data_IF_707898720766
#
_entry.id   IF_707898720766
#
_cell.length_a   1.000
_cell.length_b   1.000
_cell.length_c   1.000
_cell.angle_alpha   90.00
_cell.angle_beta   90.00
_cell.angle_gamma   90.00
#
_symmetry.space_group_name_H-M   'P 1'
#
loop_
_entity.id
_entity.type
_entity.pdbx_description
1 polymer ?
#
# COMPACT_ATOMS: atom_id res chain seq x y z
N UNK A 1 -36.31 25.92 14.34
CA UNK A 1 -35.88 24.79 15.18
C UNK A 1 -36.80 23.34 15.09
N UNK A 2 -37.82 23.49 14.45
CA UNK A 2 -38.18 22.07 13.49
C UNK A 2 -37.37 21.72 12.09
N UNK A 3 -36.60 22.57 11.15
CA UNK A 3 -36.33 21.92 9.72
C UNK A 3 -35.33 21.35 10.19
N UNK A 4 -34.62 21.06 10.93
CA UNK A 4 -33.48 19.70 11.64
C UNK A 4 -34.05 18.57 11.47
N UNK A 5 -35.05 18.10 11.57
CA UNK A 5 -35.54 16.85 10.83
C UNK A 5 -35.42 16.41 10.24
N UNK A 6 -35.16 16.99 8.69
CA UNK A 6 -34.85 16.80 7.10
C UNK A 6 -33.33 16.22 7.12
N UNK A 7 -32.55 16.48 8.22
CA UNK A 7 -30.78 15.48 8.14
C UNK A 7 -31.18 14.17 8.99
N UNK A 8 -31.92 14.04 9.56
CA UNK A 8 -31.73 12.18 9.90
C UNK A 8 -31.44 11.36 9.35
N UNK A 9 -32.09 11.39 7.76
CA UNK A 9 -31.98 10.48 6.57
C UNK A 9 -30.72 10.97 5.72
N UNK A 10 -30.44 11.85 6.02
CA UNK A 10 -28.99 11.94 4.98
C UNK A 10 -27.90 11.40 6.74
N UNK A 11 -27.79 11.95 7.65
CA UNK A 11 -26.90 11.13 8.48
C UNK A 11 -26.61 9.72 8.47
N UNK A 12 -27.95 8.92 8.54
CA UNK A 12 -28.27 7.39 8.44
C UNK A 12 -27.61 6.99 7.12
N UNK A 13 -27.62 7.62 6.10
CA UNK A 13 -27.58 7.05 4.58
C UNK A 13 -25.62 7.24 4.70
N UNK A 14 -24.82 8.20 5.27
CA UNK A 14 -23.64 8.23 5.19
C UNK A 14 -22.68 7.31 6.11
N UNK A 15 -23.67 7.35 7.35
CA UNK A 15 -22.66 6.51 8.31
C UNK A 15 -23.29 6.28 9.47
N UNK A 16 -23.61 5.11 9.72
CA UNK A 16 -24.77 4.49 10.85
C UNK A 16 -24.45 4.70 12.15
N UNK A 17 -23.22 5.01 12.28
CA UNK A 17 -22.78 5.76 13.24
C UNK A 17 -23.36 7.13 14.06
N UNK A 18 -23.37 7.59 13.09
CA UNK A 18 -23.14 9.22 13.07
C UNK A 18 -25.01 9.41 13.13
N UNK A 19 -25.43 8.42 12.56
CA UNK A 19 -27.17 8.29 12.57
C UNK A 19 -27.74 8.03 14.25
N UNK A 20 -26.90 6.90 14.66
CA UNK A 20 -27.34 6.31 16.29
C UNK A 20 -26.99 7.70 17.10
N UNK A 21 -25.77 7.87 16.79
CA UNK A 21 -24.94 9.22 17.58
C UNK A 21 -26.26 10.40 17.61
N UNK A 22 -26.57 10.90 16.59
CA UNK A 22 -28.06 11.87 16.78
C UNK A 22 -28.88 11.15 17.14
N UNK A 23 -29.49 9.76 17.12
CA UNK A 23 -31.01 9.19 17.39
C UNK A 23 -30.87 9.24 19.09
N UNK A 24 -29.39 8.99 19.47
CA UNK A 24 -29.21 8.88 21.13
C UNK A 24 -29.34 10.18 21.57
N UNK A 25 -28.51 11.36 21.15
CA UNK A 25 -28.74 12.48 21.75
C UNK A 25 -30.00 13.01 21.51
N UNK A 26 -30.64 13.52 20.43
CA UNK A 26 -32.28 13.56 20.55
C UNK A 26 -33.17 13.19 21.58
N UNK A 27 -33.37 11.91 21.56
CA UNK A 27 -33.92 10.96 22.26
C UNK A 27 -33.60 11.35 23.89
N UNK A 28 -32.43 11.73 23.88
CA UNK A 28 -31.60 12.05 25.60
C UNK A 28 -32.29 13.47 26.02
N UNK A 29 -32.34 14.37 25.14
CA UNK A 29 -32.95 15.88 25.24
C UNK A 29 -34.09 15.78 25.19
N UNK A 30 -34.76 15.29 24.64
CA UNK A 30 -36.23 15.29 24.85
C UNK A 30 -37.26 14.54 26.02
N UNK A 31 -36.04 13.25 26.57
CA UNK A 31 -36.73 12.42 27.63
C UNK A 31 -36.18 13.01 29.17
N UNK A 32 -34.62 13.76 29.02
CA UNK A 32 -33.88 13.82 30.51
C UNK A 32 -33.59 15.39 30.49
N UNK A 33 -34.34 16.50 29.67
CA UNK A 33 -33.95 17.83 29.76
C UNK A 33 -32.80 17.90 29.07
N UNK A 34 -32.78 19.33 28.53
CA UNK A 34 -31.40 19.97 27.76
C UNK A 34 -29.82 19.54 28.34
N UNK A 35 -29.85 20.20 29.44
CA UNK A 35 -28.11 20.16 30.82
C UNK A 35 -28.43 18.64 30.55
N UNK A 36 -28.80 17.79 31.05
CA UNK A 36 -28.68 16.18 30.97
C UNK A 36 -28.25 15.93 29.57
N UNK A 37 -29.04 16.18 28.51
CA UNK A 37 -29.19 15.79 27.21
C UNK A 37 -27.86 16.05 26.64
N UNK A 38 -27.22 16.94 26.92
CA UNK A 38 -25.78 17.86 26.49
C UNK A 38 -24.73 17.01 27.17
N UNK A 39 -25.15 16.67 28.33
CA UNK A 39 -23.74 15.78 28.85
C UNK A 39 -23.63 14.45 28.95
N UNK A 40 -24.55 13.83 27.92
CA UNK A 40 -24.62 12.76 27.68
C UNK A 40 -24.15 12.46 25.98
N UNK A 41 -24.60 13.29 25.46
CA UNK A 41 -24.67 13.92 23.94
C UNK A 41 -23.04 13.96 23.46
N UNK A 42 -22.17 15.14 24.62
CA UNK A 42 -20.36 15.23 24.37
C UNK A 42 -19.92 13.25 24.71
N UNK A 43 -20.94 12.79 25.66
CA UNK A 43 -20.41 11.37 26.19
C UNK A 43 -20.15 10.60 25.47
N UNK A 44 -21.54 10.16 24.50
CA UNK A 44 -21.65 9.41 23.50
C UNK A 44 -20.89 9.90 22.13
N UNK A 45 -20.50 11.02 21.90
CA UNK A 45 -19.51 11.48 20.47
C UNK A 45 -18.48 11.16 21.38
N UNK A 46 -17.69 11.93 22.12
CA UNK A 46 -16.21 11.12 22.36
C UNK A 46 -16.23 9.59 22.76
N UNK A 47 -17.49 8.73 22.76
CA UNK A 47 -17.22 7.19 22.82
C UNK A 47 -17.23 6.73 21.49
N UNK A 48 -18.22 7.38 20.64
CA UNK A 48 -17.94 6.81 18.79
C UNK A 48 -16.82 7.57 18.44
N UNK A 49 -16.19 8.66 18.72
CA UNK A 49 -14.70 9.17 18.20
C UNK A 49 -13.70 7.78 18.66
N UNK A 50 -14.05 7.49 20.22
CA UNK A 50 -13.14 6.36 20.62
C UNK A 50 -13.20 4.97 19.60
N UNK A 51 -14.25 4.71 19.05
CA UNK A 51 -14.41 3.67 18.20
C UNK A 51 -13.68 3.56 17.09
N UNK A 52 -14.27 4.76 16.82
CA UNK A 52 -13.71 5.28 14.79
C UNK A 52 -12.41 5.23 15.38
N UNK A 53 -11.63 5.62 15.97
CA UNK A 53 -10.31 5.75 16.16
C UNK A 53 -9.67 4.30 16.29
N UNK A 54 -10.23 3.39 16.57
CA UNK A 54 -9.64 1.57 16.62
C UNK A 54 -10.33 1.30 15.41
N UNK A 55 -11.17 1.74 14.26
CA UNK A 55 -11.51 0.99 13.26
C UNK A 55 -10.70 1.02 12.25
N UNK A 56 -9.76 -0.60 12.13
CA UNK A 56 -8.73 -0.63 11.16
C UNK A 56 -9.20 -1.16 9.84
N UNK A 57 -8.78 -0.79 8.58
CA UNK A 57 -9.19 -1.85 7.63
C UNK A 57 -8.05 -2.58 6.87
N UNK A 58 -7.73 -3.89 6.34
CA UNK A 58 -7.08 -4.66 5.70
C UNK A 58 -8.00 -4.85 4.05
N UNK A 59 -7.03 -4.54 3.54
CA UNK A 59 -7.20 -4.44 2.02
C UNK A 59 -6.20 -5.51 1.37
N UNK A 60 -6.48 -6.11 0.36
CA UNK A 60 -5.69 -6.71 -0.77
C UNK A 60 -5.38 -5.92 -1.47
N UNK A 61 -4.06 -5.81 -1.77
CA UNK A 61 -3.34 -4.49 -2.82
C UNK A 61 -2.60 -5.33 -3.86
N UNK A 62 -2.12 -4.86 -4.93
CA UNK A 62 -1.34 -5.49 -6.23
C UNK A 62 -0.63 -4.03 -6.74
N UNK A 63 0.59 -4.57 -7.45
CA UNK A 63 1.15 -3.16 -8.52
C UNK A 63 0.12 -3.25 -9.81
N UNK A 64 -0.06 -2.15 -10.00
CA UNK A 64 -0.30 -1.47 -11.22
C UNK A 64 1.25 -1.50 -12.20
N UNK A 65 0.74 -2.35 -13.66
CA UNK A 65 1.93 -2.48 -14.14
C UNK A 65 2.75 -1.47 -14.77
N UNK A 66 4.16 -0.84 -14.66
CA UNK A 66 4.68 0.10 -15.48
C UNK A 66 4.46 1.60 -14.62
N UNK A 67 3.89 1.21 -13.69
CA UNK A 67 3.40 2.59 -12.97
C UNK A 67 3.95 2.91 -11.69
N UNK A 68 4.70 1.18 -10.67
CA UNK A 68 5.06 1.54 -9.64
C UNK A 68 3.81 1.58 -8.45
N UNK A 69 2.68 1.89 -8.65
CA UNK A 69 1.65 2.56 -8.46
C UNK A 69 1.10 0.84 -7.17
N UNK A 70 1.01 1.18 -5.97
CA UNK A 70 0.06 -0.14 -5.26
C UNK A 70 -1.50 0.35 -5.20
N UNK A 71 -2.64 -0.24 -5.37
CA UNK A 71 -3.51 0.01 -5.27
C UNK A 71 -4.49 -1.11 -4.87
N UNK A 72 -5.98 -1.22 -4.67
CA UNK A 72 -7.04 -1.87 -3.96
C UNK A 72 -7.09 -3.26 -5.32
N UNK A 73 -6.82 -4.61 -5.30
CA UNK A 73 -7.44 -5.12 -6.36
C UNK A 73 -8.43 -5.19 -6.72
N UNK A 74 -9.44 -5.02 -5.46
CA UNK A 74 -10.73 -5.10 -5.57
C UNK A 74 -11.45 -3.73 -6.57
N UNK A 75 -10.95 -2.46 -6.05
CA UNK A 75 -11.46 -1.16 -6.71
C UNK A 75 -10.75 -0.49 -8.07
N UNK A 76 -9.96 -1.56 -8.50
CA UNK A 76 -9.44 -1.43 -9.57
C UNK A 76 -8.85 -2.11 -10.77
N UNK A 77 -9.21 -2.05 -12.25
CA UNK A 77 -9.04 -3.35 -12.80
C UNK A 77 -7.59 -2.90 -13.24
N UNK A 78 -6.79 -2.56 -13.05
CA UNK A 78 -5.56 -2.37 -13.58
C UNK A 78 -4.41 -3.12 -12.42
N UNK A 79 -4.57 -3.42 -11.42
CA UNK A 79 -4.21 -4.09 -10.17
C UNK A 79 -3.95 -5.28 -10.54
N UNK A 80 -2.66 -5.86 -10.45
CA UNK A 80 -2.63 -7.35 -10.48
C UNK A 80 -2.13 -8.29 -9.06
N UNK A 81 -2.27 -9.14 -9.14
CA UNK A 81 -2.50 -10.41 -8.08
C UNK A 81 -0.52 -10.60 -8.64
N UNK A 82 0.13 -11.15 -7.59
CA UNK A 82 1.57 -11.48 -8.06
C UNK A 82 1.24 -12.73 -7.46
N UNK A 83 1.83 -13.15 -8.84
CA UNK A 83 2.29 -15.24 -7.99
C UNK A 83 3.01 -15.57 -7.09
N UNK A 84 4.20 -15.11 -6.70
CA UNK A 84 5.11 -15.56 -5.95
C UNK A 84 4.29 -14.55 -4.21
N UNK A 85 3.45 -13.43 -4.13
CA UNK A 85 3.38 -12.61 -2.93
C UNK A 85 2.16 -12.50 -2.89
N UNK A 86 1.49 -12.49 -1.57
CA UNK A 86 -0.19 -11.96 -0.91
C UNK A 86 0.89 -10.25 -0.23
N UNK A 87 0.14 -9.54 -0.95
CA UNK A 87 0.18 -7.68 -0.55
C UNK A 87 -0.85 -7.88 0.26
N UNK A 88 -1.26 -7.35 1.71
CA UNK A 88 -2.24 -6.66 2.20
C UNK A 88 -1.74 -5.48 2.84
N UNK A 89 -2.42 -4.22 2.39
CA UNK A 89 -1.93 -3.08 3.33
C UNK A 89 -3.03 -2.76 4.67
N UNK A 90 -2.29 -2.20 5.56
CA UNK A 90 -3.42 -1.75 6.59
C UNK A 90 -3.63 -0.35 6.93
N UNK A 91 -4.76 0.01 6.80
CA UNK A 91 -5.25 1.35 7.15
C UNK A 91 -5.42 1.99 8.27
N UNK A 92 -5.30 2.28 9.19
CA UNK A 92 -5.43 2.80 10.82
C UNK A 92 -4.64 2.31 11.87
N UNK A 93 -4.51 3.04 12.78
CA UNK A 93 -3.78 2.68 13.91
C UNK A 93 -3.92 1.40 14.76
N UNK A 94 -2.87 1.19 14.90
CA UNK A 94 -2.32 -0.37 15.27
C UNK A 94 -2.20 0.01 17.03
N UNK A 95 -2.87 -0.81 17.75
CA UNK A 95 -2.81 -0.51 19.26
C UNK A 95 -3.23 -1.82 20.01
N UNK A 96 -2.55 -1.46 21.64
CA UNK A 96 -3.20 -2.73 21.85
C UNK A 96 -4.51 -3.19 21.89
N UNK A 97 -5.68 -1.90 22.12
CA UNK A 97 -6.76 -2.26 21.84
C UNK A 97 -7.44 -3.17 20.73
N UNK A 98 -6.96 -2.77 19.40
CA UNK A 98 -7.17 -3.32 18.27
C UNK A 98 -5.90 -4.62 17.29
N UNK A 99 -5.04 -4.83 18.34
CA UNK A 99 -4.02 -5.20 17.71
C UNK A 99 -4.74 -7.05 17.11
N UNK A 100 -5.43 -7.51 18.58
CA UNK A 100 -5.30 -8.85 18.23
C UNK A 100 -6.37 -9.34 16.99
N UNK A 101 -7.88 -7.93 16.90
CA UNK A 101 -8.48 -8.04 15.94
C UNK A 101 -8.02 -8.39 14.54
N UNK A 102 -6.46 -7.18 14.27
CA UNK A 102 -6.29 -7.14 12.86
C UNK A 102 -5.40 -8.48 13.02
N UNK A 103 -4.57 -9.08 14.01
CA UNK A 103 -4.05 -10.23 13.42
C UNK A 103 -4.47 -11.18 12.90
N UNK A 104 -5.92 -11.40 13.96
CA UNK A 104 -6.93 -12.09 13.68
C UNK A 104 -7.67 -12.05 11.84
N UNK A 105 -7.85 -10.77 11.35
CA UNK A 105 -8.41 -11.20 10.39
C UNK A 105 -7.02 -10.88 8.95
N UNK A 106 -6.30 -10.38 9.02
CA UNK A 106 -4.40 -10.78 8.51
C UNK A 106 -4.58 -12.11 8.20
N UNK A 107 -4.33 -13.24 9.74
CA UNK A 107 -4.52 -14.16 9.07
C UNK A 107 -5.63 -14.88 8.36
N UNK A 108 -6.70 -14.99 8.87
CA UNK A 108 -7.53 -15.48 7.73
C UNK A 108 -7.40 -15.13 6.44
N UNK A 109 -7.10 -13.99 6.58
CA UNK A 109 -6.60 -13.16 5.04
C UNK A 109 -5.70 -13.91 4.23
N UNK A 110 -4.81 -13.78 4.65
CA UNK A 110 -3.44 -14.44 4.19
C UNK A 110 -4.00 -15.60 3.94
N UNK A 111 -4.38 -17.05 4.96
CA UNK A 111 -4.93 -17.89 4.39
C UNK A 111 -5.93 -18.29 3.40
N UNK A 112 -6.84 -17.10 2.90
CA UNK A 112 -7.61 -17.14 1.86
C UNK A 112 -6.77 -17.22 0.99
N UNK A 113 -5.44 -15.94 0.66
CA UNK A 113 -5.14 -15.72 -0.36
C UNK A 113 -4.17 -16.83 0.18
N UNK A 114 -3.55 -17.63 0.61
CA UNK A 114 -2.27 -17.93 0.23
C UNK A 114 -2.10 -19.41 -0.56
N UNK A 115 -1.76 -19.76 -1.86
CA UNK A 115 -1.74 -20.46 -2.00
C UNK A 115 -0.02 -21.34 -2.28
N UNK A 116 -0.53 -22.75 -2.87
CA UNK A 116 0.73 -23.10 -2.41
C UNK A 116 2.03 -22.63 -3.37
N UNK A 117 1.89 -21.91 -4.09
CA UNK A 117 2.75 -20.75 -5.03
C UNK A 117 3.29 -19.42 -4.18
N UNK A 118 2.36 -18.58 -3.17
CA UNK A 118 2.38 -17.63 -2.62
C UNK A 118 3.04 -17.67 -1.11
N UNK A 119 4.70 -18.21 -1.45
CA UNK A 119 5.68 -17.78 0.31
C UNK A 119 5.72 -16.92 0.56
N UNK A 120 5.44 -15.29 -0.21
CA UNK A 120 6.09 -14.35 0.13
C UNK A 120 4.58 -13.44 0.87
N UNK A 121 4.25 -13.25 2.21
CA UNK A 121 3.54 -12.19 2.72
C UNK A 121 3.94 -10.47 2.94
N UNK A 122 3.76 -9.36 1.97
CA UNK A 122 3.95 -8.31 1.89
C UNK A 122 3.11 -7.46 3.22
N UNK A 123 3.10 -7.12 3.96
CA UNK A 123 2.32 -5.93 4.63
C UNK A 123 2.64 -4.51 4.57
N UNK A 124 2.02 -4.02 3.49
CA UNK A 124 1.96 -2.71 4.14
C UNK A 124 1.61 -1.81 4.54
N UNK A 125 2.23 -1.22 5.56
CA UNK A 125 1.83 0.07 6.73
C UNK A 125 2.36 1.33 6.45
N UNK A 126 1.89 1.52 5.47
CA UNK A 126 2.04 2.78 4.60
C UNK A 126 0.91 3.89 5.33
N UNK A 127 0.06 3.71 5.85
CA UNK A 127 -1.42 3.63 6.06
C UNK A 127 -1.67 3.62 7.65
N UNK A 128 -1.00 2.88 8.05
CA UNK A 128 -0.69 2.67 9.85
C UNK A 128 -0.27 4.25 9.85
N UNK A 129 -1.23 5.36 10.68
CA UNK A 129 -0.54 6.75 11.28
C UNK A 129 0.17 6.89 12.42
N UNK A 130 -0.33 5.22 13.50
CA UNK A 130 0.63 5.20 14.55
C UNK A 130 0.81 4.28 15.28
N UNK A 131 1.48 3.63 15.64
CA UNK A 131 1.82 2.07 16.74
C UNK A 131 2.50 2.33 18.12
N UNK A 132 1.65 1.72 18.68
CA UNK A 132 2.02 2.09 20.16
C UNK A 132 3.08 0.92 20.17
N UNK A 133 3.82 0.71 21.71
CA UNK A 133 4.83 -0.10 22.06
C UNK A 133 4.22 -1.43 22.06
N UNK A 134 3.33 -2.11 22.33
CA UNK A 134 2.04 -2.96 22.75
C UNK A 134 2.49 -3.31 21.18
N UNK A 135 1.81 -2.85 20.14
CA UNK A 135 1.03 -3.16 18.98
C UNK A 135 3.09 -2.96 17.77
N UNK A 136 3.14 -2.60 18.21
CA UNK A 136 4.89 -2.63 17.67
C UNK A 136 5.91 -4.47 18.32
N UNK A 137 5.78 -4.91 19.38
CA UNK A 137 6.19 -5.27 19.93
C UNK A 137 5.43 -6.54 19.72
N UNK A 138 3.91 -6.85 19.14
CA UNK A 138 3.46 -8.11 18.81
C UNK A 138 3.60 -8.62 17.38
N UNK A 139 4.00 -6.89 16.62
CA UNK A 139 4.03 -7.30 15.11
C UNK A 139 5.48 -7.77 15.00
N UNK A 140 6.23 -7.17 15.22
CA UNK A 140 7.44 -8.21 15.32
C UNK A 140 8.03 -9.64 15.54
N UNK A 141 6.74 -9.67 16.62
CA UNK A 141 6.43 -11.51 16.97
C UNK A 141 5.88 -12.05 15.93
N UNK A 142 4.88 -10.92 15.15
CA UNK A 142 4.16 -11.79 14.23
C UNK A 142 4.93 -12.36 12.71
N UNK A 143 5.55 -10.98 12.57
CA UNK A 143 7.10 -11.63 11.24
C UNK A 143 8.24 -12.70 11.58
N UNK A 144 8.47 -12.70 13.20
CA UNK A 144 9.01 -14.18 13.78
C UNK A 144 8.42 -15.28 13.37
N UNK A 145 7.43 -15.31 13.36
CA UNK A 145 6.53 -16.62 13.64
C UNK A 145 6.53 -17.15 12.08
N UNK A 146 7.39 -18.22 12.39
CA UNK A 146 7.88 -19.34 10.88
C UNK A 146 6.46 -20.08 10.80
N UNK A 147 5.69 -20.16 9.70
CA UNK A 147 4.43 -20.55 9.03
C UNK A 147 4.46 -20.90 7.78
N UNK A 148 5.63 -21.09 7.30
CA UNK A 148 6.30 -21.86 5.91
C UNK A 148 5.64 -20.35 5.10
N UNK A 149 5.25 -19.30 5.34
CA UNK A 149 5.57 -18.19 4.56
C UNK A 149 6.84 -16.99 4.99
N UNK A 150 7.26 -16.39 4.53
CA UNK A 150 8.16 -15.15 4.37
C UNK A 150 7.15 -14.48 5.21
N UNK A 151 7.34 -13.51 5.63
CA UNK A 151 6.49 -12.23 5.91
C UNK A 151 7.47 -11.10 6.30
N UNK A 152 7.36 -9.68 5.39
CA UNK A 152 8.02 -8.81 5.26
C UNK A 152 6.85 -7.44 5.51
N UNK A 153 7.42 -6.36 5.99
CA UNK A 153 6.76 -4.78 6.50
C UNK A 153 7.70 -4.03 5.21
N UNK A 154 6.27 -3.45 4.44
CA UNK A 154 7.14 -2.43 3.56
C UNK A 154 6.39 -0.96 3.98
N UNK A 155 7.03 0.19 3.57
CA UNK A 155 6.47 1.90 4.03
C UNK A 155 6.03 1.85 5.45
N UNK A 156 6.91 1.78 5.95
CA UNK A 156 6.85 1.96 7.83
C UNK A 156 7.16 3.17 7.97
N UNK A 157 6.01 4.55 7.93
CA UNK A 157 6.05 5.85 8.22
C UNK A 157 7.16 6.22 9.72
N UNK A 158 7.88 7.38 9.44
CA UNK A 158 8.80 7.73 10.48
C UNK A 158 8.11 7.16 11.74
N UNK A 159 7.05 7.68 12.23
CA UNK A 159 6.66 7.41 13.59
C UNK A 159 6.98 6.00 14.09
N UNK A 160 6.12 5.09 12.86
CA UNK A 160 6.11 3.52 12.92
C UNK A 160 7.45 2.54 12.94
N UNK A 161 8.15 3.50 12.05
CA UNK A 161 9.12 2.96 11.87
C UNK A 161 10.41 2.66 13.11
N UNK A 162 10.62 4.05 13.33
CA UNK A 162 11.26 4.44 15.00
C UNK A 162 10.79 3.16 15.85
N UNK A 163 9.44 2.81 16.20
CA UNK A 163 8.70 2.64 16.76
C UNK A 163 9.17 1.09 16.75
N UNK A 164 8.80 0.32 15.51
CA UNK A 164 9.45 -1.12 15.09
C UNK A 164 10.83 -1.15 15.02
N UNK A 165 11.85 -0.09 14.79
CA UNK A 165 13.35 0.06 14.92
C UNK A 165 13.73 -0.34 16.93
N UNK A 166 13.12 0.42 17.44
CA UNK A 166 12.97 0.05 19.06
C UNK A 166 12.51 -1.09 19.50
N UNK A 167 11.65 -2.04 19.13
CA UNK A 167 11.36 -3.46 19.06
C UNK A 167 12.47 -4.52 18.43
N UNK A 168 13.54 -3.73 18.23
CA UNK A 168 14.48 -5.08 17.14
C UNK A 168 13.61 -5.49 16.18
N UNK A 169 12.69 -5.09 15.38
CA UNK A 169 12.43 -5.69 13.76
C UNK A 169 13.59 -5.72 12.97
N UNK A 170 14.02 -6.82 12.47
CA UNK A 170 14.81 -7.67 11.33
C UNK A 170 14.98 -6.91 10.74
N UNK A 171 16.24 -5.97 10.35
CA UNK A 171 16.41 -5.23 8.81
C UNK A 171 15.97 -5.88 7.65
N UNK A 172 16.35 -7.38 7.80
CA UNK A 172 15.96 -7.46 6.18
C UNK A 172 14.85 -7.90 6.27
N UNK A 173 13.80 -7.84 7.34
CA UNK A 173 12.52 -8.10 6.76
C UNK A 173 11.44 -6.66 6.84
N UNK A 174 11.96 -5.47 6.58
CA UNK A 174 11.54 -3.91 6.31
C UNK A 174 12.11 -3.45 5.08
N UNK A 175 11.48 -3.01 4.33
CA UNK A 175 11.27 -2.37 2.96
C UNK A 175 10.53 -1.23 3.10
N UNK A 176 11.52 0.17 2.43
CA UNK A 176 10.70 1.43 2.06
C UNK A 176 9.32 1.27 1.20
N UNK A 177 9.26 0.52 0.13
CA UNK A 177 8.32 0.06 -0.70
C UNK A 177 7.77 -1.63 -0.61
N UNK A 178 6.60 -1.38 -1.00
CA UNK A 178 6.29 -2.92 -1.55
C UNK A 178 7.19 -3.22 -2.69
N UNK A 179 7.48 -2.65 -3.80
CA UNK A 179 7.95 -3.13 -4.72
C UNK A 179 9.37 -3.42 -4.72
N UNK A 180 10.30 -2.91 -3.67
CA UNK A 180 11.34 -3.09 -3.45
C UNK A 180 11.27 -4.46 -2.27
N UNK A 181 9.75 -4.74 -1.54
CA UNK A 181 10.10 -6.06 -1.11
C UNK A 181 9.53 -7.13 -1.85
N UNK A 182 8.82 -6.84 -3.27
CA UNK A 182 8.75 -7.70 -4.56
C UNK A 182 10.43 -7.93 -5.32
N UNK A 183 10.42 -7.08 -5.45
CA UNK A 183 12.12 -6.84 -6.14
C UNK A 183 13.51 -7.76 -5.35
N UNK A 184 13.16 -7.59 -4.27
CA UNK A 184 14.05 -8.64 -3.63
C UNK A 184 13.93 -10.20 -3.12
N UNK A 185 12.53 -10.15 -3.46
CA UNK A 185 11.95 -11.84 -3.46
C UNK A 185 12.24 -12.32 -5.10
N UNK A 186 12.12 -11.64 -6.07
CA UNK A 186 12.44 -11.76 -7.25
C UNK A 186 13.80 -12.73 -7.57
N UNK A 187 14.55 -11.49 -7.22
CA UNK A 187 15.95 -11.59 -7.11
C UNK A 187 16.60 -12.40 -6.44
N UNK A 188 16.37 -12.93 -5.20
CA UNK A 188 16.43 -13.85 -4.37
C UNK A 188 16.63 -15.54 -5.38
N UNK A 189 15.15 -15.42 -6.11
CA UNK A 189 14.95 -16.50 -7.01
C UNK A 189 16.10 -16.52 -8.47
N UNK A 190 16.42 -15.56 -8.67
CA UNK A 190 17.62 -15.18 -9.76
C UNK A 190 18.53 -15.97 -8.61
N UNK A 191 19.43 -17.12 -9.38
CA UNK A 191 20.62 -17.73 -8.75
C UNK A 191 21.76 -16.57 -9.42
N UNK A 192 22.54 -16.38 -9.27
CA UNK A 192 23.83 -15.78 -9.93
C UNK A 192 24.68 -16.65 -10.52
N UNK A 193 24.67 -17.99 -10.49
CA UNK A 193 25.00 -18.50 -11.17
C UNK A 193 25.19 -19.09 -12.69
N UNK A 194 24.16 -18.62 -13.16
CA UNK A 194 23.09 -18.80 -14.69
C UNK A 194 23.74 -17.76 -15.52
N UNK A 195 24.11 -16.64 -14.83
CA UNK A 195 24.61 -15.35 -16.13
C UNK A 195 26.28 -15.17 -15.78
N UNK A 196 26.66 -16.37 -16.40
CA UNK A 196 27.88 -16.36 -16.46
C UNK A 196 27.86 -16.69 -18.17
N UNK A 197 27.24 -15.39 -19.03
CA UNK A 197 27.34 -15.20 -20.41
C UNK A 197 28.79 -15.24 -20.87
N UNK A 198 28.85 -16.48 -21.77
CA UNK A 198 30.16 -17.13 -22.10
C UNK A 198 30.09 -16.24 -22.67
N UNK A 199 32.00 -15.71 -22.47
CA UNK A 199 32.38 -14.41 -23.44
C UNK A 199 33.01 -15.26 -24.82
N UNK A 200 32.89 -16.47 -25.03
CA UNK A 200 32.94 -17.08 -26.34
C UNK A 200 31.86 -16.51 -27.59
N UNK A 201 30.51 -16.49 -27.42
CA UNK A 201 29.63 -16.79 -28.19
C UNK A 201 29.63 -15.52 -29.25
N UNK A 202 30.66 -14.18 -28.94
CA UNK A 202 30.97 -13.15 -29.81
C UNK A 202 32.17 -13.38 -30.58
N UNK A 203 32.89 -14.18 -31.04
CA UNK A 203 33.77 -14.44 -31.88
C UNK A 203 33.24 -15.20 -32.88
N UNK A 204 32.30 -15.60 -33.25
CA UNK A 204 31.74 -16.44 -34.52
C UNK A 204 31.09 -15.96 -35.50
N UNK A 205 30.44 -14.64 -35.38
CA UNK A 205 30.47 -14.10 -36.50
C UNK A 205 31.19 -13.78 -37.36
N UNK A 206 32.20 -13.22 -37.02
CA UNK A 206 33.26 -12.76 -37.81
C UNK A 206 33.78 -13.15 -39.09
N UNK A 207 33.71 -14.71 -39.55
CA UNK A 207 34.17 -15.10 -40.33
C UNK A 207 33.49 -15.92 -41.48
N UNK A 208 31.92 -15.54 -42.27
CA UNK A 208 31.68 -16.12 -42.95
C UNK A 208 30.59 -15.12 -43.96
N UNK A 209 31.40 -14.68 -44.85
CA UNK A 209 30.93 -13.89 -46.09
C UNK A 209 31.79 -13.54 -46.94
N UNK A 210 31.56 -13.25 -48.31
CA UNK A 210 32.94 -13.71 -49.30
C UNK A 210 33.24 -12.62 -50.09
N UNK A 211 33.92 -12.07 -51.11
CA UNK A 211 33.87 -11.21 -51.70
C UNK A 211 32.70 -11.08 -52.86
N UNK A 212 32.08 -10.22 -52.92
CA UNK A 212 31.50 -10.00 -54.30
C UNK A 212 31.39 -8.25 -54.59
N UNK A 213 32.17 -8.05 -55.69
CA UNK A 213 32.43 -6.37 -55.76
C UNK A 213 31.65 -5.79 -56.98
N UNK A 214 30.19 -5.69 -57.12
CA UNK A 214 29.58 -5.13 -57.83
C UNK A 214 29.40 -3.50 -57.03
N UNK A 215 29.68 -2.65 -58.30
CA UNK A 215 29.33 -0.89 -57.39
C UNK A 215 28.13 -0.46 -57.60
N UNK A 216 27.60 0.30 -57.33
CA UNK A 216 26.31 1.26 -58.00
C UNK A 216 26.62 2.66 -56.70
N UNK A 217 27.02 3.84 -58.19
CA UNK A 217 27.07 5.20 -57.92
C UNK A 217 25.31 5.56 -57.05
N UNK A 218 25.13 6.47 -56.09
CA UNK A 218 24.61 7.50 -56.24
C UNK A 218 24.18 7.63 -54.78
N UNK A 219 23.86 9.15 -54.75
CA UNK A 219 23.51 10.61 -54.20
C UNK A 219 23.40 10.36 -52.53
N UNK A 220 23.91 11.70 -52.15
CA UNK A 220 23.99 12.39 -51.02
C UNK A 220 22.78 12.95 -50.70
N UNK A 221 22.72 12.74 -49.38
CA UNK A 221 21.54 13.08 -48.78
C UNK A 221 22.00 14.00 -47.20
N UNK A 222 21.92 14.94 -47.50
CA UNK A 222 22.16 16.12 -46.05
C UNK A 222 21.39 16.65 -45.22
N UNK A 223 21.63 16.12 -43.78
CA UNK A 223 20.98 15.62 -42.45
C UNK A 223 20.47 17.30 -41.84
N UNK A 224 19.53 18.35 -41.82
CA UNK A 224 19.26 19.48 -41.89
C UNK A 224 19.23 18.75 -40.68
N UNK A 225 19.41 19.62 -39.16
CA UNK A 225 19.11 19.45 -37.81
C UNK A 225 18.33 20.52 -37.22
N UNK A 226 17.16 20.75 -37.14
CA UNK A 226 16.32 21.73 -36.66
C UNK A 226 16.97 22.78 -35.50
N UNK A 227 16.80 23.88 -35.82
CA UNK A 227 17.87 25.13 -34.88
C UNK A 227 16.08 25.24 -33.75
N UNK A 228 16.34 25.51 -32.64
CA UNK A 228 14.42 26.06 -31.78
C UNK A 228 15.62 26.88 -31.40
N UNK A 229 14.20 28.09 -32.31
CA UNK A 229 14.12 29.39 -31.72
C UNK A 229 13.15 29.39 -30.52
N UNK A 230 13.88 29.80 -29.24
CA UNK A 230 12.71 30.32 -28.14
C UNK A 230 12.64 32.13 -27.67
N UNK A 231 11.02 31.52 -28.65
CA UNK A 231 10.17 32.82 -28.44
C UNK A 231 10.43 33.74 -27.01
N UNK A 232 10.93 34.73 -26.47
CA UNK A 232 10.66 35.36 -25.14
C UNK A 232 9.65 36.38 -25.44
N UNK A 233 7.98 36.01 -24.98
CA UNK A 233 7.33 36.90 -25.86
C UNK A 233 7.40 38.48 -23.96
N UNK A 234 7.38 39.32 -24.69
CA UNK A 234 7.35 40.52 -23.51
C UNK A 234 6.00 40.29 -22.57
N UNK A 235 6.26 40.83 -21.27
CA UNK A 235 5.41 41.23 -20.22
C UNK A 235 5.36 42.67 -19.92
N UNK A 236 4.64 43.64 -20.56
CA UNK A 236 4.35 44.86 -20.08
C UNK A 236 2.98 45.64 -19.85
N UNK A 237 2.61 45.86 -18.59
CA UNK A 237 1.53 46.54 -18.70
C UNK A 237 0.08 45.67 -17.76
#
# INVERSE_FOLDING_TARGET
MLMQFHDFPKFYKNSKLDGLLWLVTFIAVIVLDIDSGLIIGIAVALLVLLFRSISTNIQEVGPVPETGLVVEIKESEFAIRPREAVILRISGAINFANFESVIDRLRKKVLKLQSEDRKLVVLDISNVPYMDQTGAKKMCLWLKEDKGSERVLAAPTGKVERMLKRFEVDPNKLYPTVMDALLKKSLSGINPATTKTDPNSLEKEHTDHGEDNRGFQGQSEEVKTPTNTFDQGDTQL
#
